data_IF_147191916436
#
_entry.id   IF_147191916436
#
_cell.length_a   1.000
_cell.length_b   1.000
_cell.length_c   1.000
_cell.angle_alpha   90.00
_cell.angle_beta   90.00
_cell.angle_gamma   90.00
#
_symmetry.space_group_name_H-M   'P 1'
#
loop_
_entity.id
_entity.type
_entity.pdbx_description
1 polymer ?
#
# COMPACT_ATOMS: atom_id res chain seq x y z
N UNK A 1 -7.80 78.94 0.70
CA UNK A 1 -7.94 79.79 -0.64
C UNK A 1 -8.52 78.81 -1.27
N UNK A 2 -10.13 78.72 -1.34
CA UNK A 2 -10.89 79.51 -2.71
C UNK A 2 -10.71 78.30 -3.57
N UNK A 3 -11.96 77.61 -3.46
CA UNK A 3 -13.31 77.99 -3.99
C UNK A 3 -13.17 77.38 -5.58
N UNK A 4 -14.25 76.74 -6.00
CA UNK A 4 -15.06 77.02 -6.82
C UNK A 4 -15.92 75.65 -7.11
N UNK A 5 -17.12 75.98 -6.55
CA UNK A 5 -18.04 74.92 -7.28
C UNK A 5 -18.82 75.60 -8.67
N UNK A 6 -19.11 74.71 -9.43
CA UNK A 6 -20.09 74.84 -10.22
C UNK A 6 -20.77 73.46 -10.52
N UNK A 7 -22.20 73.39 -10.44
CA UNK A 7 -23.27 72.86 -10.47
C UNK A 7 -23.92 72.54 -12.43
N UNK A 8 -24.73 71.84 -12.53
CA UNK A 8 -25.48 71.62 -13.73
C UNK A 8 -25.49 70.14 -13.62
N UNK A 9 -27.40 70.35 -13.42
CA UNK A 9 -28.73 70.46 -13.79
C UNK A 9 -28.98 68.96 -14.72
N UNK A 10 -29.50 67.83 -14.39
CA UNK A 10 -30.86 67.55 -14.92
C UNK A 10 -30.99 66.84 -16.55
N UNK A 11 -31.00 65.64 -17.03
CA UNK A 11 -31.75 65.24 -18.05
C UNK A 11 -32.95 64.04 -17.28
N UNK A 12 -33.85 63.91 -17.29
CA UNK A 12 -34.37 62.93 -17.43
C UNK A 12 -35.01 62.51 -18.81
N UNK A 13 -34.91 61.14 -18.97
CA UNK A 13 -35.46 60.36 -20.02
C UNK A 13 -35.64 59.02 -19.87
N UNK A 14 -36.83 58.38 -19.98
CA UNK A 14 -37.55 57.62 -20.20
C UNK A 14 -37.22 55.80 -19.69
N UNK A 15 -38.07 55.27 -18.59
CA UNK A 15 -38.14 54.24 -18.61
C UNK A 15 -37.58 53.60 -20.18
N UNK A 16 -37.36 52.26 -19.78
CA UNK A 16 -37.02 50.97 -20.50
C UNK A 16 -37.17 49.85 -19.70
N UNK A 17 -39.07 49.20 -19.88
CA UNK A 17 -39.53 47.87 -19.13
C UNK A 17 -38.70 47.14 -20.15
N UNK A 18 -37.79 46.28 -18.85
CA UNK A 18 -37.27 44.86 -19.22
C UNK A 18 -38.54 44.14 -18.94
N UNK A 19 -38.65 43.82 -19.96
CA UNK A 19 -39.89 42.39 -20.61
C UNK A 19 -39.38 41.29 -19.30
N UNK A 20 -39.64 40.91 -18.53
CA UNK A 20 -39.72 39.57 -17.66
C UNK A 20 -39.92 38.54 -18.97
N UNK A 21 -39.13 38.27 -19.47
CA UNK A 21 -39.52 36.55 -20.08
C UNK A 21 -39.65 35.68 -18.91
N UNK A 22 -41.12 35.11 -19.19
CA UNK A 22 -41.07 33.85 -18.50
C UNK A 22 -40.65 32.67 -19.17
N UNK A 23 -39.93 32.59 -17.76
CA UNK A 23 -38.70 31.09 -18.22
C UNK A 23 -40.14 29.73 -17.51
N UNK A 24 -40.82 29.70 -19.00
CA UNK A 24 -41.34 28.02 -18.53
C UNK A 24 -40.30 27.18 -18.38
N UNK A 25 -40.54 26.79 -16.67
CA UNK A 25 -40.06 25.56 -16.72
C UNK A 25 -40.18 24.25 -16.82
N UNK A 26 -39.15 24.01 -17.49
CA UNK A 26 -39.25 22.76 -18.25
C UNK A 26 -39.27 21.38 -17.25
N UNK A 27 -40.54 20.79 -16.92
CA UNK A 27 -40.29 19.67 -15.93
C UNK A 27 -39.94 18.42 -17.22
N UNK A 28 -39.17 18.66 -17.24
CA UNK A 28 -39.20 16.76 -18.14
C UNK A 28 -38.64 15.84 -16.88
N UNK A 29 -39.60 14.72 -16.59
CA UNK A 29 -39.30 14.05 -15.71
C UNK A 29 -38.04 13.03 -16.23
N UNK A 30 -37.41 13.15 -17.68
CA UNK A 30 -36.43 12.84 -18.08
C UNK A 30 -34.90 13.74 -17.32
N UNK A 31 -35.00 14.81 -17.43
CA UNK A 31 -33.86 15.56 -16.22
C UNK A 31 -33.40 15.16 -14.89
N UNK A 32 -35.02 14.42 -14.29
CA UNK A 32 -34.94 14.49 -12.67
C UNK A 32 -33.91 12.32 -12.78
N UNK A 33 -34.17 11.71 -13.98
CA UNK A 33 -33.83 10.35 -13.75
C UNK A 33 -32.17 10.46 -14.65
N UNK A 34 -32.09 11.70 -15.00
CA UNK A 34 -30.15 11.71 -15.46
C UNK A 34 -29.34 11.89 -13.91
N UNK A 35 -30.15 12.69 -13.10
CA UNK A 35 -29.42 13.49 -12.01
C UNK A 35 -29.38 12.26 -10.90
N UNK A 36 -30.28 11.23 -10.84
CA UNK A 36 -30.35 10.50 -9.92
C UNK A 36 -29.49 9.20 -11.01
N UNK A 37 -28.68 9.09 -11.86
CA UNK A 37 -27.98 7.79 -12.15
C UNK A 37 -26.47 8.38 -12.13
N UNK A 38 -26.31 9.69 -11.58
CA UNK A 38 -24.45 10.59 -11.37
C UNK A 38 -24.66 10.07 -10.36
N UNK A 39 -25.33 9.86 -9.28
CA UNK A 39 -24.95 9.54 -7.83
C UNK A 39 -24.60 7.97 -7.55
N UNK A 40 -24.69 7.32 -8.61
CA UNK A 40 -24.00 6.13 -8.12
C UNK A 40 -22.74 5.32 -8.78
N UNK A 41 -21.69 6.58 -8.54
CA UNK A 41 -20.50 6.40 -8.72
C UNK A 41 -19.73 6.28 -6.84
N UNK A 42 -20.08 5.44 -6.18
CA UNK A 42 -19.33 4.34 -5.28
C UNK A 42 -18.16 4.79 -5.24
N UNK A 43 -17.69 5.54 -4.09
CA UNK A 43 -16.11 6.13 -3.84
C UNK A 43 -15.70 4.86 -3.25
N UNK A 44 -14.96 4.30 -4.27
CA UNK A 44 -14.12 2.86 -3.99
C UNK A 44 -12.80 3.11 -2.80
N UNK A 45 -13.35 3.51 -1.84
CA UNK A 45 -12.58 3.64 -0.68
C UNK A 45 -11.68 2.76 -1.06
N UNK A 46 -10.09 2.08 -1.13
CA UNK A 46 -9.25 1.47 -1.05
C UNK A 46 -9.12 1.21 0.46
N UNK A 47 -9.91 0.93 0.79
CA UNK A 47 -9.53 0.12 2.04
C UNK A 47 -7.93 -0.02 2.66
N UNK A 48 -7.66 -0.21 3.71
CA UNK A 48 -6.34 0.10 4.06
C UNK A 48 -6.88 -2.35 4.48
N UNK A 49 -5.57 -2.54 3.84
CA UNK A 49 -5.72 -4.09 4.60
C UNK A 49 -5.69 -4.19 6.20
N UNK A 50 -6.75 -4.95 6.44
CA UNK A 50 -6.64 -5.58 8.15
C UNK A 50 -6.09 -7.18 7.95
N UNK A 51 -6.56 -7.07 9.58
CA UNK A 51 -6.31 -8.83 9.98
C UNK A 51 -7.61 -9.19 9.40
N UNK A 52 -7.82 -10.60 9.13
CA UNK A 52 -8.57 -11.25 8.66
C UNK A 52 -8.66 -10.88 6.81
N UNK A 53 -8.58 -10.22 6.09
CA UNK A 53 -8.77 -10.01 4.93
C UNK A 53 -7.75 -10.82 4.25
N UNK A 54 -8.37 -11.19 2.84
CA UNK A 54 -7.49 -11.98 1.91
C UNK A 54 -6.34 -11.12 2.01
N UNK A 55 -5.31 -12.01 1.47
CA UNK A 55 -4.06 -11.34 1.11
C UNK A 55 -3.83 -10.99 -0.30
N UNK A 56 -3.56 -9.84 -1.18
CA UNK A 56 -3.35 -9.96 -2.49
C UNK A 56 -2.12 -10.87 -3.19
N UNK A 57 -2.68 -11.34 -4.15
CA UNK A 57 -2.01 -12.25 -4.96
C UNK A 57 -0.43 -11.28 -5.42
N UNK A 58 0.69 -11.99 -5.14
CA UNK A 58 2.10 -11.48 -6.41
C UNK A 58 2.24 -12.68 -6.80
N UNK A 59 3.35 -12.21 -7.86
CA UNK A 59 4.32 -12.72 -8.56
C UNK A 59 5.30 -12.22 -8.68
N UNK A 60 6.29 -12.11 -8.17
CA UNK A 60 7.92 -11.29 -8.09
C UNK A 60 8.63 -11.75 -8.50
N UNK A 61 10.19 -11.40 -8.77
CA UNK A 61 11.11 -11.78 -9.05
C UNK A 61 11.84 -11.34 -7.93
N UNK A 62 12.52 -12.53 -7.74
CA UNK A 62 13.67 -12.54 -6.28
C UNK A 62 15.07 -12.63 -6.51
N UNK A 63 15.49 -11.97 -5.66
CA UNK A 63 17.21 -11.94 -5.95
C UNK A 63 17.78 -13.04 -5.83
N UNK A 64 16.99 -14.64 -5.63
CA UNK A 64 17.88 -15.73 -5.94
C UNK A 64 17.31 -16.15 -7.44
N UNK A 65 16.93 -15.38 -8.20
CA UNK A 65 16.36 -15.69 -9.53
C UNK A 65 15.46 -16.62 -9.90
N UNK A 66 14.54 -16.60 -9.23
CA UNK A 66 13.30 -17.29 -8.89
C UNK A 66 12.21 -16.28 -9.09
N UNK A 67 11.19 -17.03 -9.69
CA UNK A 67 9.88 -15.95 -9.68
C UNK A 67 8.71 -16.66 -8.40
N UNK A 68 8.57 -15.80 -7.51
CA UNK A 68 8.05 -16.26 -6.38
C UNK A 68 6.13 -15.86 -6.66
N UNK A 69 5.71 -16.65 -6.47
CA UNK A 69 4.16 -16.69 -6.20
C UNK A 69 3.26 -17.50 -5.06
N UNK A 70 2.78 -16.05 -4.39
CA UNK A 70 1.73 -16.66 -3.58
C UNK A 70 1.50 -17.67 -3.47
N UNK A 71 0.51 -17.63 -4.00
CA UNK A 71 -0.68 -19.05 -3.81
C UNK A 71 0.20 -20.22 -4.13
N UNK A 72 1.64 -20.77 -4.76
CA UNK A 72 2.26 -21.98 -4.74
C UNK A 72 2.91 -21.65 -3.38
N UNK A 73 3.14 -20.94 -2.66
CA UNK A 73 3.56 -21.31 -1.34
C UNK A 73 2.84 -21.54 -0.22
N UNK A 74 1.40 -20.88 -0.11
CA UNK A 74 0.52 -20.99 0.74
C UNK A 74 -0.34 -22.72 0.79
N UNK A 75 -0.15 -23.91 -0.20
CA UNK A 75 -0.09 -25.24 -0.26
C UNK A 75 1.30 -25.61 0.62
N UNK A 76 2.17 -24.82 0.67
CA UNK A 76 3.21 -25.74 1.90
C UNK A 76 3.16 -24.47 3.01
N UNK A 77 2.77 -23.56 3.43
CA UNK A 77 2.62 -22.85 5.12
C UNK A 77 2.25 -21.84 4.69
N UNK A 78 2.88 -20.86 5.74
CA UNK A 78 2.51 -20.15 5.65
C UNK A 78 3.54 -19.21 5.54
N UNK A 79 3.02 -17.57 4.91
CA UNK A 79 4.34 -17.23 4.06
C UNK A 79 4.07 -15.32 5.14
N UNK A 80 5.28 -15.20 4.94
CA UNK A 80 5.40 -13.40 5.94
C UNK A 80 6.11 -12.87 4.84
N UNK A 81 5.66 -11.75 4.51
CA UNK A 81 6.34 -10.64 3.58
C UNK A 81 6.44 -9.08 4.67
N UNK A 82 8.08 -9.06 4.26
CA UNK A 82 8.50 -8.03 5.25
C UNK A 82 8.79 -6.89 3.75
N UNK A 83 8.05 -5.96 3.71
CA UNK A 83 8.33 -4.32 2.69
C UNK A 83 9.12 -4.02 3.57
N UNK A 84 10.44 -3.33 3.14
CA UNK A 84 11.49 -2.34 3.52
C UNK A 84 11.28 -1.43 2.35
N UNK A 85 11.48 0.33 2.70
CA UNK A 85 11.55 1.13 1.93
C UNK A 85 12.55 1.42 1.02
N UNK A 86 13.58 0.88 1.29
CA UNK A 86 14.80 1.21 -0.03
C UNK A 86 16.20 0.37 0.83
N UNK A 87 17.09 -0.12 -0.65
CA UNK A 87 18.44 -1.27 -0.11
C UNK A 87 18.96 0.16 0.00
N UNK A 88 20.22 -0.08 0.84
CA UNK A 88 21.35 -0.06 1.39
C UNK A 88 20.91 1.81 2.21
N UNK A 89 19.58 1.91 2.99
CA UNK A 89 19.11 2.72 4.02
C UNK A 89 19.68 2.14 5.35
N UNK A 90 20.21 2.57 6.03
CA UNK A 90 20.64 2.05 7.34
C UNK A 90 19.78 1.50 8.61
N UNK A 91 18.55 1.60 8.03
CA UNK A 91 17.24 0.79 8.77
C UNK A 91 17.36 -0.43 8.02
N UNK A 92 16.96 -0.15 7.20
CA UNK A 92 17.13 -1.20 5.78
C UNK A 92 18.17 -2.44 6.04
N UNK A 93 19.44 -2.33 6.17
CA UNK A 93 20.99 -2.90 6.27
C UNK A 93 20.49 -3.73 7.73
N UNK A 94 19.78 -3.39 8.65
CA UNK A 94 20.07 -3.48 9.86
C UNK A 94 18.97 -4.24 9.70
N UNK A 95 17.57 -4.09 9.22
CA UNK A 95 16.85 -5.77 9.38
C UNK A 95 17.55 -6.61 8.18
N UNK A 96 17.94 -6.28 7.10
CA UNK A 96 18.07 -7.73 6.34
C UNK A 96 19.11 -8.23 6.84
N UNK A 97 20.29 -7.17 7.84
CA UNK A 97 21.47 -7.91 8.54
C UNK A 97 20.59 -8.93 9.50
N UNK A 98 19.87 -8.37 10.68
CA UNK A 98 18.99 -8.60 11.46
C UNK A 98 18.89 -10.62 11.32
N UNK A 99 17.55 -10.94 10.20
CA UNK A 99 16.80 -11.61 9.38
C UNK A 99 18.36 -12.77 8.82
N UNK A 100 19.57 -12.40 8.37
CA UNK A 100 20.46 -13.07 7.69
C UNK A 100 21.23 -13.80 9.14
N UNK A 101 21.55 -12.86 9.79
CA UNK A 101 22.16 -13.68 11.07
C UNK A 101 21.40 -14.34 11.91
N UNK A 102 19.89 -14.36 12.36
CA UNK A 102 19.30 -14.60 13.53
C UNK A 102 17.89 -15.46 12.42
N UNK A 103 18.32 -15.96 11.58
CA UNK A 103 17.01 -16.59 10.47
C UNK A 103 17.03 -17.81 10.79
N UNK A 104 17.82 -18.56 11.73
CA UNK A 104 17.83 -20.19 12.69
C UNK A 104 16.67 -20.01 13.11
N UNK A 105 16.77 -18.69 13.97
CA UNK A 105 14.93 -18.63 15.10
C UNK A 105 13.59 -18.89 13.85
N UNK A 106 13.96 -18.34 12.77
CA UNK A 106 12.23 -19.09 11.68
C UNK A 106 12.41 -20.40 11.36
N UNK A 107 13.62 -20.82 10.98
CA UNK A 107 13.86 -22.02 10.26
C UNK A 107 12.52 -23.52 10.75
N UNK A 108 12.24 -23.18 12.20
CA UNK A 108 11.18 -24.39 13.18
C UNK A 108 10.28 -24.29 12.51
N UNK A 109 9.60 -23.29 11.90
CA UNK A 109 8.20 -23.11 11.55
C UNK A 109 7.93 -23.29 9.95
N UNK A 110 6.68 -24.06 9.91
CA UNK A 110 6.51 -24.02 8.63
C UNK A 110 5.70 -22.88 7.67
N UNK A 111 6.77 -22.22 7.29
CA UNK A 111 6.64 -20.88 6.82
C UNK A 111 7.43 -20.55 5.62
N UNK A 112 7.19 -19.68 5.02
CA UNK A 112 8.24 -18.77 4.05
C UNK A 112 8.32 -17.22 4.29
N UNK A 113 9.95 -17.31 4.29
CA UNK A 113 9.50 -15.68 4.39
C UNK A 113 10.81 -14.87 3.50
N UNK A 114 10.10 -13.45 2.95
CA UNK A 114 10.79 -12.95 2.12
C UNK A 114 10.53 -11.35 2.41
N UNK A 115 11.87 -10.70 2.21
CA UNK A 115 11.92 -9.24 2.44
C UNK A 115 11.12 -8.31 0.92
N UNK A 116 10.48 -7.60 0.48
CA UNK A 116 10.24 -6.84 -0.49
C UNK A 116 10.34 -5.41 -0.38
N UNK A 117 10.93 -5.13 -1.44
CA UNK A 117 10.62 -3.63 -2.15
C UNK A 117 10.48 -3.19 -3.28
N UNK A 118 10.34 -1.93 -3.85
CA UNK A 118 9.91 -1.28 -5.03
C UNK A 118 11.13 -0.83 -5.64
N UNK A 119 12.64 -1.52 -5.25
CA UNK A 119 14.11 -0.83 -5.61
C UNK A 119 13.69 -2.50 -7.10
N UNK A 120 14.39 -1.72 -8.35
CA UNK A 120 14.95 -2.87 -9.22
C UNK A 120 15.28 -3.88 -9.08
N UNK A 121 15.07 -5.17 -9.48
CA UNK A 121 15.98 -6.29 -8.86
C UNK A 121 17.24 -6.66 -8.85
N UNK A 122 18.39 -5.96 -9.69
CA UNK A 122 19.44 -5.48 -10.02
C UNK A 122 20.04 -4.82 -8.28
N UNK A 123 19.63 -3.75 -7.90
CA UNK A 123 19.65 -3.30 -7.03
C UNK A 123 19.39 -4.47 -5.58
N UNK A 124 18.63 -4.92 -5.16
CA UNK A 124 18.05 -5.90 -4.42
C UNK A 124 19.11 -6.85 -4.53
N UNK A 125 19.39 -7.54 -5.43
CA UNK A 125 20.21 -8.35 -5.90
C UNK A 125 21.86 -8.33 -5.34
N UNK A 126 22.47 -6.65 -4.91
CA UNK A 126 23.42 -6.20 -4.94
C UNK A 126 23.31 -5.99 -3.52
N UNK A 127 22.48 -5.30 -3.10
CA UNK A 127 22.32 -5.63 -1.48
C UNK A 127 22.15 -6.82 -0.83
N UNK A 128 21.28 -7.79 -1.18
CA UNK A 128 20.96 -9.57 -0.77
C UNK A 128 22.35 -9.79 -0.36
N UNK A 129 23.32 -9.92 -1.46
CA UNK A 129 25.04 -10.37 -1.77
C UNK A 129 26.04 -9.53 -0.76
N UNK A 130 25.32 -8.49 -0.63
CA UNK A 130 26.10 -7.93 0.95
C UNK A 130 26.04 -7.63 1.94
N UNK A 131 24.85 -7.84 2.45
CA UNK A 131 24.06 -8.50 3.78
C UNK A 131 24.03 -10.21 3.79
N UNK A 132 24.48 -10.81 3.32
CA UNK A 132 24.45 -12.47 2.86
C UNK A 132 23.44 -13.07 3.30
N UNK A 133 22.39 -12.26 2.73
CA UNK A 133 21.04 -13.04 3.11
C UNK A 133 20.55 -13.92 2.06
N UNK A 134 20.23 -15.15 3.34
CA UNK A 134 20.14 -16.38 2.65
C UNK A 134 18.75 -16.85 2.28
N UNK A 135 17.79 -15.53 2.30
CA UNK A 135 16.63 -15.44 1.84
C UNK A 135 15.78 -14.80 0.51
N UNK A 136 15.29 -15.01 -0.41
CA UNK A 136 14.96 -14.16 -1.05
C UNK A 136 14.04 -12.97 -1.14
N UNK A 137 15.02 -11.81 -1.60
CA UNK A 137 14.50 -10.14 -1.24
C UNK A 137 13.29 -9.92 -2.94
N UNK A 138 12.39 -9.85 -2.55
CA UNK A 138 11.08 -9.66 -3.98
C UNK A 138 11.39 -8.14 -4.38
N UNK A 139 11.49 -8.29 -5.56
CA UNK A 139 11.57 -6.75 -6.61
C UNK A 139 10.18 -6.58 -7.10
N UNK A 140 9.56 -5.25 -7.07
CA UNK A 140 8.05 -4.59 -7.42
C UNK A 140 8.26 -3.28 -8.19
N UNK A 141 9.04 -2.98 -8.94
CA UNK A 141 9.55 -1.94 -9.15
C UNK A 141 8.33 -1.63 -10.45
N UNK A 142 7.42 -1.93 -10.46
CA UNK A 142 6.29 -1.73 -10.91
C UNK A 142 5.50 -1.17 -9.94
N UNK A 143 5.49 -1.12 -8.68
CA UNK A 143 5.07 -0.96 -7.32
C UNK A 143 3.14 -1.19 -7.75
N UNK A 144 3.04 -2.54 -8.07
CA UNK A 144 2.10 -2.73 -8.06
C UNK A 144 1.14 -3.56 -6.60
N UNK A 145 1.92 -4.46 -6.65
CA UNK A 145 1.85 -5.22 -5.48
C UNK A 145 2.42 -4.50 -4.30
N UNK A 146 3.15 -3.25 -4.38
CA UNK A 146 3.07 -2.57 -3.21
C UNK A 146 1.81 -1.47 -2.90
N UNK A 147 1.17 -1.25 -3.88
CA UNK A 147 0.06 -0.19 -4.07
C UNK A 147 -0.99 -1.16 -3.02
N UNK A 148 -1.18 -2.46 -3.80
CA UNK A 148 -2.16 -3.53 -3.28
C UNK A 148 -2.22 -3.37 -2.44
N UNK A 149 -0.57 -3.87 -1.19
CA UNK A 149 -1.12 -4.12 -0.03
C UNK A 149 -0.95 -2.93 0.88
N UNK A 150 -0.95 -1.76 0.22
CA UNK A 150 -1.71 -0.32 1.05
C UNK A 150 0.05 0.39 1.51
N UNK A 151 0.97 -0.50 0.92
CA UNK A 151 2.04 0.36 1.87
C UNK A 151 2.98 0.92 0.95
N UNK A 152 2.35 1.51 -0.26
CA UNK A 152 3.01 2.19 -1.22
C UNK A 152 3.01 3.86 -0.45
N UNK A 153 3.98 4.30 -0.55
CA UNK A 153 3.96 5.80 0.52
C UNK A 153 3.75 7.01 -0.79
N UNK A 154 3.56 8.38 -0.69
CA UNK A 154 3.47 9.02 -1.71
C UNK A 154 5.06 9.43 -1.83
N UNK A 155 5.79 8.93 -1.42
CA UNK A 155 7.22 9.06 -1.63
C UNK A 155 7.74 8.14 -3.02
N UNK A 156 7.13 7.31 -3.35
CA UNK A 156 6.75 6.54 -4.23
C UNK A 156 8.24 4.83 -4.13
N UNK A 157 7.98 5.02 -2.51
CA UNK A 157 8.39 3.58 -1.65
C UNK A 157 7.89 3.05 -0.82
N UNK A 158 8.19 1.98 -0.36
CA UNK A 158 7.17 0.89 0.40
C UNK A 158 7.38 1.98 2.02
N UNK A 159 6.45 1.44 3.06
CA UNK A 159 6.32 1.94 3.82
C UNK A 159 6.97 0.21 4.83
N UNK A 160 7.57 0.38 5.77
CA UNK A 160 8.08 -0.69 6.42
C UNK A 160 7.35 -1.47 7.88
N UNK A 161 6.32 -2.25 6.63
CA UNK A 161 5.17 -3.24 7.44
C UNK A 161 5.64 -4.84 7.53
N UNK A 162 5.30 -5.69 8.15
CA UNK A 162 5.36 -6.93 8.44
C UNK A 162 3.78 -7.67 8.03
N UNK A 163 3.69 -8.33 6.95
CA UNK A 163 2.55 -9.05 6.50
C UNK A 163 2.40 -10.57 6.73
N UNK A 164 2.01 -11.50 8.25
CA UNK A 164 1.57 -13.03 7.97
C UNK A 164 0.95 -13.09 7.99
N UNK A 165 0.70 -14.24 6.67
CA UNK A 165 -0.36 -14.70 5.59
C UNK A 165 -0.45 -16.06 6.29
N UNK A 166 -1.57 -16.70 6.66
CA UNK A 166 -1.26 -18.17 7.16
C UNK A 166 -1.62 -18.91 5.82
N UNK A 167 -1.92 -20.63 6.06
CA UNK A 167 -1.79 -21.48 4.45
C UNK A 167 -3.38 -21.05 4.14
N UNK A 168 -4.42 -20.51 4.55
CA UNK A 168 -5.76 -20.06 3.70
C UNK A 168 -5.64 -19.07 3.03
N UNK A 169 -4.05 -18.18 2.68
CA UNK A 169 -4.25 -16.87 2.31
C UNK A 169 -5.11 -15.58 2.94
N UNK A 170 -5.00 -15.39 4.43
CA UNK A 170 -5.56 -15.17 5.35
C UNK A 170 -4.27 -13.91 5.89
N UNK A 171 -4.26 -12.75 6.12
CA UNK A 171 -3.42 -11.94 6.97
C UNK A 171 -3.57 -12.09 8.05
N UNK A 172 -3.21 -12.79 8.71
CA UNK A 172 -3.53 -13.21 10.68
C UNK A 172 -2.63 -11.85 11.41
N UNK A 173 -1.40 -10.90 11.00
CA UNK A 173 -1.07 -9.83 11.51
C UNK A 173 -0.56 -9.28 10.49
N UNK A 174 -0.66 -8.36 10.63
CA UNK A 174 0.34 -7.11 10.66
C UNK A 174 1.52 -6.11 11.24
N UNK A 175 2.38 -6.25 11.51
CA UNK A 175 3.41 -5.12 12.05
C UNK A 175 3.58 -3.74 11.21
N UNK A 176 2.95 -2.92 12.13
CA UNK A 176 3.17 -1.83 11.28
C UNK A 176 3.92 -0.88 11.97
N UNK A 177 5.14 -1.44 12.94
CA UNK A 177 6.05 -1.07 14.08
C UNK A 177 7.66 -2.23 13.97
N UNK A 178 7.68 -2.64 12.97
CA UNK A 178 9.07 -2.72 12.57
C UNK A 178 10.20 -2.47 13.22
N UNK A 179 11.10 -3.31 14.55
CA UNK A 179 11.87 -2.66 14.98
C UNK A 179 13.16 -3.58 13.81
N UNK A 180 14.01 -3.18 13.21
CA UNK A 180 14.94 -3.36 12.31
C UNK A 180 16.34 -4.47 12.92
N UNK A 181 16.65 -3.64 14.25
CA UNK A 181 17.35 -4.65 15.12
C UNK A 181 17.57 -5.53 15.43
N UNK A 182 15.67 -6.26 15.85
CA UNK A 182 15.76 -7.35 16.41
C UNK A 182 14.13 -8.10 15.45
N UNK A 183 14.17 -7.83 14.19
CA UNK A 183 13.42 -8.13 13.50
C UNK A 183 13.12 -9.70 12.83
N UNK A 184 14.18 -10.57 13.27
CA UNK A 184 14.42 -11.90 13.37
C UNK A 184 13.56 -12.14 15.20
N UNK A 185 13.64 -12.21 15.68
CA UNK A 185 13.73 -12.00 16.92
C UNK A 185 11.84 -11.98 17.31
N UNK A 186 11.50 -10.78 16.77
CA UNK A 186 10.33 -10.72 16.69
C UNK A 186 9.12 -10.95 15.78
N UNK A 187 9.73 -11.54 14.79
CA UNK A 187 9.62 -11.73 13.84
C UNK A 187 8.59 -14.23 14.21
N UNK A 188 9.53 -14.42 14.88
CA UNK A 188 10.14 -15.80 15.61
C UNK A 188 8.61 -15.65 16.78
N UNK A 189 8.94 -14.38 17.39
CA UNK A 189 7.96 -13.79 18.64
C UNK A 189 6.54 -14.29 18.20
N UNK A 190 6.48 -13.90 16.88
CA UNK A 190 4.97 -13.27 16.29
C UNK A 190 4.18 -14.54 15.86
N UNK A 191 5.21 -14.98 14.73
CA UNK A 191 5.28 -16.83 14.89
C UNK A 191 4.33 -17.72 15.72
N UNK A 192 5.07 -17.50 16.64
CA UNK A 192 4.27 -18.47 17.72
C UNK A 192 3.12 -17.99 18.28
N UNK A 193 2.98 -16.55 18.62
CA UNK A 193 1.72 -15.92 19.04
C UNK A 193 0.68 -16.65 18.32
N UNK A 194 0.82 -16.61 16.93
CA UNK A 194 0.32 -16.61 16.00
C UNK A 194 -0.05 -18.23 15.91
N UNK A 195 0.66 -19.31 16.52
CA UNK A 195 0.47 -20.50 16.61
C UNK A 195 0.77 -20.87 15.13
N UNK A 196 1.73 -20.47 14.39
CA UNK A 196 2.21 -20.90 13.14
C UNK A 196 2.68 -22.48 13.52
N UNK A 197 2.54 -23.72 12.73
CA UNK A 197 2.84 -25.03 12.86
C UNK A 197 4.51 -24.89 12.53
N UNK A 198 5.18 -25.78 13.37
CA UNK A 198 6.59 -26.32 13.68
C UNK A 198 6.35 -27.66 12.16
N UNK A 199 7.71 -27.09 11.43
CA UNK A 199 8.02 -28.43 10.50
C UNK A 199 7.75 -29.67 11.70
N UNK A 200 7.77 -30.45 10.60
CA UNK A 200 7.41 -32.02 11.63
C UNK A 200 9.27 -32.40 11.49
N UNK A 201 9.98 -32.11 12.74
CA UNK A 201 11.02 -33.18 12.47
C UNK A 201 11.11 -34.53 12.72
N UNK A 202 11.27 -35.14 11.54
CA UNK A 202 11.51 -36.59 10.70
C UNK A 202 12.96 -37.19 11.69
N UNK A 203 12.52 -37.73 12.90
CA UNK A 203 13.38 -38.39 13.82
C UNK A 203 13.65 -39.82 12.70
#
# INVERSE_FOLDING_TARGET
>A
MASILTSISASISRGTRLRVSKIKRLRSPLALALMGLMLSFGSYRVLALEVGDVAPDFKLQGTDGKTHHLQEYLSEGAVVLAWFPKAYTSGCTIECKSLAENGHLLKPFNMHYFMASVDPLAKNKGFAKQQKADFPLLSDPEKSVAKAYGVLSPRGYAVRHTFYINAQGRIVKIDRNVRPSTSAEDMAKNLEALSIPKKETNS
#
